data_IF_124921433000
#
_entry.id   IF_124921433000
#
_cell.length_a   1.000
_cell.length_b   1.000
_cell.length_c   1.000
_cell.angle_alpha   90.00
_cell.angle_beta   90.00
_cell.angle_gamma   90.00
#
_symmetry.space_group_name_H-M   'P 1'
#
loop_
_entity.id
_entity.type
_entity.pdbx_description
1 polymer ?
#
# COMPACT_ATOMS: atom_id res chain seq x y z
N UNK A 1 -73.26 10.42 -48.24
CA UNK A 1 -71.83 10.62 -48.80
C UNK A 1 -71.09 11.07 -47.40
N UNK A 2 -70.58 9.38 -47.24
CA UNK A 2 -69.99 9.32 -45.76
C UNK A 2 -68.64 9.29 -45.74
N UNK A 3 -67.96 10.34 -44.68
CA UNK A 3 -66.01 10.74 -45.06
C UNK A 3 -65.95 9.72 -44.32
N UNK A 4 -64.90 8.50 -44.38
CA UNK A 4 -63.97 7.54 -44.17
C UNK A 4 -62.57 8.48 -43.33
N UNK A 5 -62.77 8.41 -42.42
CA UNK A 5 -61.60 9.17 -41.25
C UNK A 5 -60.31 8.09 -41.11
N UNK A 6 -59.72 8.14 -42.08
CA UNK A 6 -58.52 7.21 -41.74
C UNK A 6 -57.66 7.68 -40.95
N UNK A 7 -57.31 6.49 -39.61
CA UNK A 7 -56.94 7.09 -38.65
C UNK A 7 -55.56 6.11 -38.47
N UNK A 8 -54.50 7.18 -38.85
CA UNK A 8 -52.75 6.84 -39.09
C UNK A 8 -52.26 6.26 -37.31
N UNK A 9 -52.19 5.06 -37.31
CA UNK A 9 -51.39 4.74 -35.79
C UNK A 9 -49.80 4.82 -36.68
N UNK A 10 -49.12 5.58 -35.38
CA UNK A 10 -47.66 5.59 -35.67
C UNK A 10 -47.56 4.53 -34.20
N UNK A 11 -46.50 3.47 -35.13
CA UNK A 11 -45.68 2.58 -34.04
C UNK A 11 -44.33 2.98 -34.39
N UNK A 12 -44.66 3.71 -32.88
CA UNK A 12 -42.88 3.89 -32.23
C UNK A 12 -42.61 2.58 -32.72
N UNK A 13 -41.23 2.65 -33.10
CA UNK A 13 -40.33 1.27 -32.76
C UNK A 13 -39.66 1.99 -31.51
N UNK A 14 -39.57 1.69 -30.29
CA UNK A 14 -38.76 1.81 -29.62
C UNK A 14 -37.25 0.85 -29.65
N UNK A 15 -36.23 1.40 -30.25
CA UNK A 15 -34.97 0.44 -30.49
C UNK A 15 -34.18 0.93 -29.07
N UNK A 16 -34.24 -0.24 -28.41
CA UNK A 16 -33.61 -0.64 -27.46
C UNK A 16 -31.96 -0.80 -28.14
N UNK A 17 -31.03 0.37 -27.70
CA UNK A 17 -30.16 -0.22 -28.08
C UNK A 17 -29.16 -0.64 -26.90
N UNK A 18 -29.15 -1.95 -26.79
CA UNK A 18 -28.19 -2.47 -25.94
C UNK A 18 -26.95 -1.83 -26.08
N UNK A 19 -26.58 -0.76 -24.80
CA UNK A 19 -25.32 -0.45 -24.65
C UNK A 19 -24.54 -1.52 -23.94
N UNK A 20 -23.88 -2.32 -25.27
CA UNK A 20 -22.67 -2.76 -25.12
C UNK A 20 -21.54 -1.65 -25.05
N UNK A 21 -21.25 -0.90 -24.04
CA UNK A 21 -20.31 -0.59 -23.91
C UNK A 21 -19.31 -1.48 -23.58
N UNK A 22 -18.34 -1.43 -24.89
CA UNK A 22 -17.23 -2.13 -25.06
C UNK A 22 -16.38 -1.55 -23.86
N UNK A 23 -16.02 -2.76 -23.11
CA UNK A 23 -14.62 -2.29 -22.48
C UNK A 23 -13.34 -2.36 -22.83
N UNK A 24 -13.17 -1.26 -23.76
CA UNK A 24 -12.29 -0.95 -24.23
C UNK A 24 -11.00 -0.27 -23.35
N UNK A 25 -10.13 -0.78 -22.92
CA UNK A 25 -8.69 -0.46 -22.34
C UNK A 25 -9.02 -1.10 -20.65
N UNK A 26 -8.88 -1.90 -19.92
CA UNK A 26 -9.17 -2.17 -18.80
C UNK A 26 -7.64 -2.47 -18.33
N UNK A 27 -6.52 -1.09 -19.11
CA UNK A 27 -5.22 -0.89 -19.03
C UNK A 27 -5.53 1.00 -18.56
N UNK A 28 -4.44 1.05 -17.34
CA UNK A 28 -4.31 2.34 -17.68
C UNK A 28 -5.02 3.08 -15.81
N UNK A 29 -5.37 4.35 -15.68
CA UNK A 29 -5.40 5.03 -14.20
C UNK A 29 -6.98 5.08 -13.87
N UNK A 30 -7.33 5.21 -12.92
CA UNK A 30 -8.85 4.66 -12.66
C UNK A 30 -9.22 5.29 -11.55
N UNK A 31 -10.38 6.43 -11.53
CA UNK A 31 -10.50 6.65 -9.85
C UNK A 31 -11.76 5.99 -9.96
N UNK A 32 -12.04 5.26 -8.86
CA UNK A 32 -13.52 4.22 -8.77
C UNK A 32 -13.72 4.64 -7.45
N UNK A 33 -14.67 4.20 -6.81
CA UNK A 33 -15.26 3.84 -5.59
C UNK A 33 -16.05 2.52 -5.35
N UNK A 34 -15.54 2.37 -3.84
CA UNK A 34 -17.01 1.13 -3.72
C UNK A 34 -17.62 1.62 -2.04
N UNK A 35 -19.13 1.27 -2.23
CA UNK A 35 -19.35 0.80 -1.04
C UNK A 35 -19.30 -0.11 -0.19
N UNK A 36 -18.76 0.59 0.89
CA UNK A 36 -18.18 -0.74 2.15
C UNK A 36 -19.44 0.32 3.48
N UNK A 37 -19.25 -0.82 4.18
CA UNK A 37 -19.96 -0.30 5.32
C UNK A 37 -20.99 0.80 5.56
N UNK A 38 -22.01 0.69 4.09
CA UNK A 38 -22.58 1.82 4.37
C UNK A 38 -22.00 2.91 3.76
N UNK A 39 -20.41 3.07 3.79
CA UNK A 39 -19.94 4.88 2.99
C UNK A 39 -19.05 4.24 1.49
N UNK A 40 -19.48 5.53 0.75
CA UNK A 40 -18.86 5.38 -0.38
C UNK A 40 -17.42 5.91 -0.23
N UNK A 41 -16.17 4.21 -0.16
CA UNK A 41 -14.84 4.49 -0.37
C UNK A 41 -14.21 4.68 -1.48
N UNK A 42 -13.76 6.06 -2.12
CA UNK A 42 -12.55 6.11 -2.65
C UNK A 42 -11.23 5.20 -3.08
N UNK A 43 -10.74 4.78 -4.13
CA UNK A 43 -9.41 4.46 -4.51
C UNK A 43 -9.30 5.29 -5.90
N UNK A 44 -7.66 5.18 -6.15
CA UNK A 44 -7.22 4.93 -7.54
C UNK A 44 -6.73 3.65 -8.15
N UNK A 45 -6.98 2.82 -8.81
CA UNK A 45 -6.59 1.80 -9.58
C UNK A 45 -5.44 2.19 -10.65
N UNK A 46 -4.32 1.19 -10.83
CA UNK A 46 -3.98 1.89 -12.04
C UNK A 46 -3.00 0.29 -12.45
N UNK A 47 -3.96 0.05 -13.69
CA UNK A 47 -3.83 -1.57 -14.09
C UNK A 47 -1.97 -1.00 -15.10
N UNK A 48 -1.21 -2.23 -15.16
CA UNK A 48 -0.04 -1.61 -15.94
C UNK A 48 -0.30 -1.89 -17.23
N UNK A 49 0.30 -1.36 -18.62
CA UNK A 49 -0.24 -1.86 -19.98
C UNK A 49 0.50 -2.80 -20.45
N UNK A 50 1.38 -3.78 -19.34
CA UNK A 50 1.62 -5.00 -19.78
C UNK A 50 0.76 -5.71 -19.52
N UNK A 51 -0.15 -5.46 -18.16
CA UNK A 51 -1.14 -6.86 -18.10
C UNK A 51 -1.68 -7.46 -19.02
N UNK A 52 -1.91 -8.96 -18.51
CA UNK A 52 -2.30 -9.82 -19.65
C UNK A 52 -3.52 -10.37 -18.58
N UNK A 53 -4.87 -10.11 -19.04
CA UNK A 53 -5.86 -11.48 -18.45
C UNK A 53 -5.92 -12.98 -18.52
N UNK A 54 -4.75 -13.27 -19.67
CA UNK A 54 -4.47 -14.49 -19.15
C UNK A 54 -3.63 -15.10 -18.01
N UNK A 55 -2.44 -13.93 -17.52
CA UNK A 55 -1.81 -14.01 -16.29
C UNK A 55 -2.15 -13.24 -15.33
N UNK A 56 -2.07 -14.09 -14.43
CA UNK A 56 -2.41 -13.57 -12.98
C UNK A 56 -1.31 -12.60 -12.28
N UNK A 57 -1.80 -11.31 -12.29
CA UNK A 57 -0.97 -10.49 -11.83
C UNK A 57 -0.64 -10.13 -10.55
N UNK A 58 0.51 -9.63 -9.56
CA UNK A 58 0.49 -9.34 -8.47
C UNK A 58 -0.64 -7.84 -7.74
N UNK A 59 -1.02 -7.61 -6.74
CA UNK A 59 -1.54 -6.40 -6.43
C UNK A 59 -0.87 -5.54 -5.18
N UNK A 60 -0.64 -4.38 -5.61
CA UNK A 60 0.23 -3.75 -4.81
C UNK A 60 -0.70 -2.28 -4.01
N UNK A 61 -0.95 -2.23 -2.58
CA UNK A 61 -1.61 -0.88 -1.86
C UNK A 61 -0.44 -0.37 -1.59
N UNK A 62 -0.61 0.73 -1.86
CA UNK A 62 0.59 1.72 -1.61
C UNK A 62 -0.71 2.99 -0.66
N UNK A 63 -0.15 2.92 0.86
CA UNK A 63 -1.45 4.12 1.71
C UNK A 63 -0.59 5.39 2.17
N UNK A 64 -1.47 6.50 1.65
CA UNK A 64 -1.13 7.75 1.95
C UNK A 64 -1.03 8.11 3.27
N UNK A 65 -0.03 9.01 3.37
CA UNK A 65 0.06 9.55 5.29
C UNK A 65 -0.79 10.18 5.53
N UNK A 66 -1.18 10.48 7.19
CA UNK A 66 -2.25 11.45 7.78
C UNK A 66 -2.53 12.67 6.97
N UNK A 67 -3.92 12.98 6.73
CA UNK A 67 -3.62 14.64 5.97
C UNK A 67 -4.01 14.42 4.84
N UNK A 68 -2.87 13.40 4.22
CA UNK A 68 -2.73 13.05 2.65
C UNK A 68 -3.72 12.64 1.83
N UNK A 69 -3.74 12.31 0.07
CA UNK A 69 -4.86 11.70 -0.52
C UNK A 69 -4.10 10.54 -1.23
N UNK A 70 -5.00 9.61 -1.94
CA UNK A 70 -4.36 8.76 -2.65
C UNK A 70 -4.07 9.11 -4.03
N UNK A 71 -4.26 10.54 -4.29
CA UNK A 71 -3.33 11.44 -5.17
C UNK A 71 -2.28 12.03 -5.04
N UNK A 72 -2.38 12.52 -3.97
CA UNK A 72 -0.65 13.11 -3.96
C UNK A 72 -0.12 11.95 -3.70
N UNK A 73 -0.18 10.76 -2.88
CA UNK A 73 0.59 9.31 -2.76
C UNK A 73 1.04 9.22 -3.84
N UNK A 74 0.34 9.14 -4.69
CA UNK A 74 0.45 8.79 -6.01
C UNK A 74 1.32 9.33 -7.04
N UNK A 75 0.99 10.95 -6.67
CA UNK A 75 2.36 11.98 -8.05
C UNK A 75 3.24 12.71 -7.52
N UNK A 76 3.15 12.57 -5.61
CA UNK A 76 4.30 13.63 -4.89
C UNK A 76 5.33 12.64 -4.36
N UNK A 77 4.89 11.49 -3.83
CA UNK A 77 5.46 10.75 -2.82
C UNK A 77 5.80 9.21 -2.98
N UNK A 78 5.17 8.61 -3.66
CA UNK A 78 5.73 7.16 -4.00
C UNK A 78 4.62 6.96 -5.70
N UNK A 79 5.38 7.36 -6.87
CA UNK A 79 4.91 7.21 -8.12
C UNK A 79 5.53 5.80 -8.49
N UNK A 80 4.68 4.72 -8.58
CA UNK A 80 5.49 3.33 -8.62
C UNK A 80 4.68 2.59 -10.20
N UNK A 81 4.30 3.50 -10.91
CA UNK A 81 3.25 3.46 -12.38
C UNK A 81 4.36 2.90 -13.22
N UNK A 82 5.62 3.49 -13.24
CA UNK A 82 6.69 2.79 -14.18
C UNK A 82 7.14 1.26 -13.92
N UNK A 83 7.23 1.50 -12.33
CA UNK A 83 7.67 0.00 -12.09
C UNK A 83 6.49 -1.09 -12.07
N UNK A 84 5.40 -0.57 -12.01
CA UNK A 84 4.18 -1.71 -12.43
C UNK A 84 4.53 -1.81 -13.83
N UNK A 85 4.39 -1.27 -14.88
CA UNK A 85 4.26 -1.41 -16.13
C UNK A 85 5.55 -2.46 -16.58
N UNK A 86 6.79 -1.97 -15.69
CA UNK A 86 7.85 -3.10 -16.61
C UNK A 86 7.79 -4.26 -15.56
N UNK A 87 7.12 -4.60 -14.14
CA UNK A 87 6.90 -5.40 -13.65
C UNK A 87 5.57 -6.67 -13.36
N UNK A 88 4.73 -5.61 -14.25
CA UNK A 88 3.39 -6.34 -13.93
C UNK A 88 2.73 -6.89 -13.08
N UNK A 89 2.66 -5.93 -12.00
CA UNK A 89 1.61 -5.42 -10.89
C UNK A 89 0.29 -4.59 -11.08
N UNK A 90 -0.72 -4.96 -10.46
CA UNK A 90 -1.82 -3.72 -10.47
C UNK A 90 -1.36 -2.82 -9.12
N UNK A 91 -1.80 -1.59 -9.25
CA UNK A 91 -0.96 -1.04 -8.19
C UNK A 91 -2.46 -0.61 -7.79
N UNK A 92 -2.62 -0.04 -6.41
CA UNK A 92 -3.95 0.57 -5.57
C UNK A 92 -3.37 1.26 -4.84
N UNK A 93 -4.25 2.80 -5.14
CA UNK A 93 -3.99 4.13 -3.94
C UNK A 93 -5.91 3.97 -3.32
N UNK A 94 -5.80 3.53 -2.26
CA UNK A 94 -7.08 3.66 -1.65
C UNK A 94 -6.74 5.29 -0.81
N UNK A 95 -7.71 5.68 -0.58
CA UNK A 95 -8.61 6.86 0.23
C UNK A 95 -8.34 6.73 1.81
N UNK A 96 -8.15 7.04 2.64
CA UNK A 96 -8.75 7.08 3.57
C UNK A 96 -9.78 7.76 4.14
N UNK A 97 -11.01 7.74 4.90
CA UNK A 97 -12.27 8.24 5.11
C UNK A 97 -11.37 9.15 6.14
N UNK A 98 -12.29 10.72 5.90
CA UNK A 98 -12.14 11.66 6.94
C UNK A 98 -12.52 12.01 8.17
N UNK A 99 -11.56 11.83 9.18
CA UNK A 99 -12.21 12.41 11.19
C UNK A 99 -13.37 13.04 10.50
N UNK A 100 -13.88 13.92 12.05
CA UNK A 100 -14.98 14.71 12.03
C UNK A 100 -14.46 16.41 11.81
N UNK A 101 -13.06 16.75 12.03
CA UNK A 101 -12.61 17.75 11.40
C UNK A 101 -12.24 17.73 9.64
N UNK A 102 -13.15 16.74 9.08
CA UNK A 102 -12.07 17.07 7.55
C UNK A 102 -11.16 16.22 7.06
N UNK A 103 -10.52 15.23 7.99
CA UNK A 103 -8.97 14.95 7.64
C UNK A 103 -8.79 13.44 7.61
N UNK A 104 -8.50 13.58 5.75
CA UNK A 104 -8.18 11.98 6.18
C UNK A 104 -7.35 11.52 6.81
N UNK A 105 -7.50 10.03 7.37
CA UNK A 105 -6.62 9.21 8.35
C UNK A 105 -7.24 7.93 8.20
N UNK A 106 -6.23 7.08 8.72
CA UNK A 106 -6.36 5.85 8.86
C UNK A 106 -7.10 5.56 9.78
N UNK A 107 -7.60 4.45 10.22
CA UNK A 107 -8.28 4.17 11.69
C UNK A 107 -7.04 2.95 11.70
N UNK A 108 -6.49 2.62 13.37
CA UNK A 108 -5.32 1.54 12.86
C UNK A 108 -5.97 0.81 14.14
N UNK A 109 -7.27 0.70 14.79
CA UNK A 109 -7.88 0.01 15.80
C UNK A 109 -7.55 0.18 16.76
N UNK A 110 -8.08 -0.17 17.77
CA UNK A 110 -7.40 -0.08 19.73
C UNK A 110 -8.23 1.34 20.08
N UNK A 111 -8.12 1.60 21.22
CA UNK A 111 -8.38 2.80 22.26
C UNK A 111 -8.20 4.41 21.67
N UNK A 112 -6.71 4.71 21.19
CA UNK A 112 -6.16 5.46 20.98
C UNK A 112 -6.07 5.90 19.35
N UNK A 113 -5.85 4.82 18.93
CA UNK A 113 -5.85 5.86 17.53
C UNK A 113 -7.12 5.79 16.77
N UNK A 114 -8.55 6.38 17.63
CA UNK A 114 -9.83 6.73 16.68
C UNK A 114 -9.67 7.90 16.16
N UNK A 115 -9.23 8.00 15.38
CA UNK A 115 -9.58 9.21 14.33
C UNK A 115 -11.14 9.01 13.91
N UNK A 116 -11.28 7.90 13.31
CA UNK A 116 -12.54 7.81 12.68
C UNK A 116 -13.04 6.33 13.15
N UNK A 117 -14.38 5.69 13.53
CA UNK A 117 -15.05 4.50 13.51
C UNK A 117 -15.02 3.77 12.41
N UNK A 118 -14.55 3.76 10.77
CA UNK A 118 -14.92 2.97 9.69
C UNK A 118 -13.96 1.91 10.52
N UNK A 119 -13.90 1.05 9.22
CA UNK A 119 -13.00 -0.27 9.52
C UNK A 119 -12.06 -0.20 8.07
N UNK A 120 -11.18 0.21 8.15
CA UNK A 120 -10.33 0.23 6.96
C UNK A 120 -9.51 -0.83 6.84
N UNK A 121 -9.18 -2.15 7.55
CA UNK A 121 -8.59 -3.38 7.25
C UNK A 121 -9.95 -4.26 6.60
N UNK A 122 -11.48 -4.18 6.91
CA UNK A 122 -11.77 -4.59 5.98
C UNK A 122 -12.15 -4.12 4.86
N UNK A 123 -12.43 -2.49 4.69
CA UNK A 123 -12.32 -1.82 2.90
C UNK A 123 -11.12 -2.54 2.69
N UNK A 124 -9.98 -2.20 2.87
CA UNK A 124 -8.70 -3.00 1.56
C UNK A 124 -9.22 -4.86 1.44
N UNK A 125 -9.22 -5.52 2.30
CA UNK A 125 -9.89 -6.63 2.13
C UNK A 125 -11.25 -6.63 1.28
N UNK A 126 -11.89 -5.58 0.94
CA UNK A 126 -12.95 -6.06 0.20
C UNK A 126 -12.59 -5.33 -1.15
N UNK A 127 -11.35 -4.38 -1.31
CA UNK A 127 -10.74 -3.84 -2.55
C UNK A 127 -9.63 -4.63 -3.25
N UNK A 128 -9.45 -6.10 -2.36
CA UNK A 128 -8.62 -7.34 -3.03
C UNK A 128 -9.62 -8.03 -3.61
N UNK A 129 -11.15 -8.50 -3.11
CA UNK A 129 -12.13 -9.13 -3.52
C UNK A 129 -12.81 -8.55 -4.79
N UNK A 130 -12.69 -7.08 -5.09
CA UNK A 130 -13.51 -6.28 -5.96
C UNK A 130 -12.52 -5.98 -6.61
N UNK A 131 -10.92 -6.23 -6.94
CA UNK A 131 -10.51 -5.97 -8.13
C UNK A 131 -10.20 -7.35 -8.70
N UNK A 132 -10.20 -8.27 -7.92
CA UNK A 132 -10.05 -9.56 -8.50
C UNK A 132 -11.72 -9.99 -8.88
N UNK A 133 -12.47 -9.35 -9.02
CA UNK A 133 -13.57 -9.71 -9.79
C UNK A 133 -13.64 -9.03 -11.36
N UNK A 134 -12.64 -8.37 -11.84
CA UNK A 134 -12.63 -7.68 -12.85
C UNK A 134 -11.33 -7.95 -13.84
N UNK A 135 -9.95 -8.48 -12.83
CA UNK A 135 -8.45 -8.40 -13.20
C UNK A 135 -8.38 -9.86 -12.84
N UNK A 136 -7.56 -10.54 -13.65
CA UNK A 136 -6.85 -11.54 -12.97
C UNK A 136 -5.83 -11.25 -12.15
N UNK A 137 -6.07 -11.56 -10.59
CA UNK A 137 -5.10 -11.29 -9.62
C UNK A 137 -4.77 -12.31 -8.84
N UNK A 138 -3.37 -12.00 -9.02
CA UNK A 138 -2.10 -13.11 -8.26
C UNK A 138 -2.56 -13.28 -6.30
N UNK A 139 -3.79 -13.96 -5.69
CA UNK A 139 -3.91 -13.73 -4.54
C UNK A 139 -2.78 -14.05 -3.76
N UNK A 140 -1.74 -14.91 -3.96
CA UNK A 140 -1.01 -15.32 -3.28
C UNK A 140 0.20 -14.60 -3.29
N UNK A 141 0.05 -13.46 -3.77
CA UNK A 141 0.92 -11.87 -4.17
C UNK A 141 0.50 -10.61 -3.79
N UNK A 142 -0.39 -10.41 -2.98
CA UNK A 142 -0.62 -9.12 -2.34
C UNK A 142 0.15 -8.29 -1.28
N UNK A 143 0.72 -7.51 -1.78
CA UNK A 143 1.43 -6.59 -1.09
C UNK A 143 0.89 -5.65 -0.48
N UNK A 144 1.59 -5.17 0.62
CA UNK A 144 1.17 -3.63 1.03
C UNK A 144 2.21 -2.32 1.27
N UNK A 145 2.34 -1.27 1.56
CA UNK A 145 2.94 -0.12 1.77
C UNK A 145 2.32 0.62 2.12
N UNK A 146 3.32 2.06 2.65
CA UNK A 146 2.62 2.88 2.77
C UNK A 146 3.34 4.24 3.86
N UNK A 147 2.98 5.10 4.16
CA UNK A 147 3.96 6.51 4.49
C UNK A 147 3.47 6.90 5.20
N UNK A 148 4.17 7.21 6.62
CA UNK A 148 3.72 7.18 7.93
C UNK A 148 2.39 6.85 8.62
N UNK A 149 1.05 7.78 8.28
CA UNK A 149 -0.20 6.67 8.83
C UNK A 149 -0.72 6.08 8.37
N UNK A 150 -0.30 5.74 6.61
CA UNK A 150 -0.47 4.26 6.07
C UNK A 150 0.28 3.34 6.21
N UNK A 151 2.05 3.49 6.72
CA UNK A 151 2.97 2.63 7.13
C UNK A 151 2.34 2.04 8.24
N UNK A 152 1.71 3.11 9.57
CA UNK A 152 1.15 1.78 10.29
C UNK A 152 0.00 1.32 10.34
N UNK A 153 -0.46 1.44 9.38
CA UNK A 153 -1.43 0.88 8.53
C UNK A 153 -1.36 -0.57 8.18
N UNK A 154 -0.68 -0.24 7.67
CA UNK A 154 0.60 -1.49 7.04
C UNK A 154 0.76 -2.54 7.89
N UNK A 155 1.66 -2.20 9.12
CA UNK A 155 1.58 -3.18 10.24
C UNK A 155 0.38 -3.69 10.73
N UNK A 156 -0.70 -2.61 10.93
CA UNK A 156 -2.23 -3.46 11.21
C UNK A 156 -2.76 -4.53 10.26
N UNK A 157 -2.57 -4.15 9.00
CA UNK A 157 -2.99 -4.99 8.08
C UNK A 157 -2.10 -6.59 7.63
N UNK A 158 -0.97 -6.57 8.16
CA UNK A 158 -0.22 -7.39 7.81
C UNK A 158 -0.45 -8.68 8.98
N UNK A 159 -0.44 -8.02 10.42
CA UNK A 159 -1.41 -8.64 11.43
C UNK A 159 -2.90 -9.43 11.40
N UNK A 160 -3.88 -8.29 11.05
CA UNK A 160 -5.05 -8.70 10.66
C UNK A 160 -5.41 -9.48 9.29
N UNK A 161 -4.78 -9.15 8.56
CA UNK A 161 -5.21 -10.07 6.75
C UNK A 161 -3.96 -10.39 6.64
N UNK A 162 -3.50 -11.27 7.81
CA UNK A 162 -2.17 -12.38 7.15
C UNK A 162 -2.39 -13.35 6.42
N UNK A 163 -3.58 -13.99 6.23
CA UNK A 163 -4.61 -14.71 4.97
C UNK A 163 -4.09 -14.32 3.86
N UNK A 164 -4.17 -12.73 3.52
CA UNK A 164 -4.46 -11.99 2.35
C UNK A 164 -2.79 -11.48 1.77
N UNK A 165 -2.18 -10.40 2.65
CA UNK A 165 -1.17 -9.82 2.52
C UNK A 165 0.25 -11.20 2.49
N UNK A 166 0.91 -11.45 1.69
CA UNK A 166 2.16 -12.29 1.42
C UNK A 166 3.57 -11.35 2.35
N UNK A 167 3.72 -10.08 2.31
CA UNK A 167 4.63 -8.83 2.38
C UNK A 167 3.91 -8.08 2.65
N UNK A 168 4.50 -7.01 3.14
CA UNK A 168 4.53 -5.77 3.59
C UNK A 168 5.72 -4.62 3.47
N UNK A 169 5.76 -3.08 3.48
CA UNK A 169 7.15 -2.48 3.69
C UNK A 169 6.11 -0.90 4.57
N UNK A 170 6.78 -0.50 5.41
CA UNK A 170 6.36 0.61 6.15
C UNK A 170 7.82 1.53 6.02
N UNK A 171 7.05 2.71 5.31
CA UNK A 171 8.14 3.74 5.42
C UNK A 171 7.96 5.01 6.05
N UNK A 172 9.14 5.93 7.00
CA UNK A 172 8.13 6.60 8.15
C UNK A 172 7.17 6.07 9.00
N UNK A 173 7.18 4.60 8.77
CA UNK A 173 6.11 4.20 9.96
C UNK A 173 6.31 3.32 10.86
N UNK A 174 5.74 2.86 11.81
CA UNK A 174 6.10 2.15 13.19
C UNK A 174 4.98 1.22 13.74
N UNK A 175 5.28 0.20 14.44
CA UNK A 175 3.98 -0.61 14.98
C UNK A 175 3.59 0.49 15.90
N UNK A 176 1.81 0.24 15.77
CA UNK A 176 1.27 1.06 17.16
C UNK A 176 1.15 0.16 18.10
N UNK A 177 1.21 0.36 19.21
CA UNK A 177 0.94 -0.25 20.65
C UNK A 177 0.08 -1.12 20.59
N UNK A 178 -1.25 -0.98 20.08
CA UNK A 178 -2.59 -1.46 20.58
C UNK A 178 -2.34 -2.60 19.21
N UNK A 179 -1.94 -2.54 18.08
CA UNK A 179 -1.64 -3.33 17.06
C UNK A 179 -0.58 -4.37 17.32
N UNK A 180 0.30 -3.67 18.47
CA UNK A 180 1.50 -4.96 19.03
C UNK A 180 0.78 -5.87 19.87
N UNK A 181 -0.44 -5.25 20.41
CA UNK A 181 -0.65 -5.94 21.40
C UNK A 181 -1.34 -7.28 21.29
N UNK A 182 -2.25 -6.72 20.05
CA UNK A 182 -3.29 -7.59 19.22
C UNK A 182 -2.96 -8.46 18.30
N UNK A 183 -1.41 -8.18 17.74
CA UNK A 183 -0.58 -8.90 16.58
C UNK A 183 -0.59 -10.71 16.83
N UNK A 184 -1.32 -11.04 15.85
CA UNK A 184 -1.58 -12.55 15.73
C UNK A 184 -1.30 -12.93 14.22
N UNK A 185 -0.53 -12.84 13.64
CA UNK A 185 -0.53 -13.34 11.71
C UNK A 185 -0.95 -15.08 11.75
N UNK A 186 -0.81 -15.52 10.87
CA UNK A 186 -1.37 -16.37 10.67
C UNK A 186 -0.34 -17.23 9.83
N UNK A 187 1.07 -16.90 9.19
CA UNK A 187 2.21 -17.21 8.48
C UNK A 187 3.31 -16.58 8.70
N UNK A 188 4.16 -16.83 8.78
CA UNK A 188 5.89 -16.09 8.98
C UNK A 188 5.32 -14.61 7.36
N UNK A 189 5.59 -13.53 8.16
CA UNK A 189 5.37 -12.62 7.17
C UNK A 189 6.58 -11.62 6.62
N UNK A 190 7.00 -11.49 5.51
CA UNK A 190 8.22 -10.90 5.56
C UNK A 190 8.21 -9.02 5.56
N UNK A 191 9.02 -8.51 5.98
CA UNK A 191 8.65 -7.14 6.33
C UNK A 191 10.11 -6.16 6.10
N UNK A 192 9.70 -5.31 5.34
CA UNK A 192 10.77 -4.16 5.02
C UNK A 192 9.86 -2.46 5.71
N UNK A 193 11.35 -1.97 6.45
CA UNK A 193 11.07 -0.94 6.94
C UNK A 193 12.14 0.10 6.24
N UNK A 194 11.91 1.25 6.47
CA UNK A 194 12.56 2.73 5.40
C UNK A 194 12.23 3.55 6.46
N UNK A 195 13.13 4.28 7.76
CA UNK A 195 12.83 5.21 8.23
C UNK A 195 14.18 5.89 8.79
N UNK A 196 13.96 7.42 8.62
CA UNK A 196 14.83 8.25 9.47
C UNK A 196 14.81 8.06 11.16
N UNK A 197 16.44 8.49 11.33
CA UNK A 197 16.86 8.46 12.69
C UNK A 197 16.65 10.08 13.31
N UNK A 198 16.23 10.89 12.53
CA UNK A 198 15.72 12.38 12.83
C UNK A 198 14.50 12.41 12.99
N UNK A 199 13.69 11.29 12.79
CA UNK A 199 11.87 10.99 12.53
C UNK A 199 11.94 11.18 14.31
N UNK A 200 10.27 12.05 14.25
CA UNK A 200 10.35 12.85 15.76
C UNK A 200 8.61 11.84 16.38
N UNK A 201 8.42 11.10 15.63
CA UNK A 201 7.69 10.44 15.75
C UNK A 201 8.15 8.80 16.22
N UNK A 202 9.38 8.33 16.17
CA UNK A 202 10.25 7.15 16.32
C UNK A 202 9.85 7.12 17.96
N UNK A 203 9.24 5.82 18.53
CA UNK A 203 9.11 5.98 19.52
C UNK A 203 8.32 6.92 20.56
N UNK A 204 7.51 7.27 20.26
CA UNK A 204 6.57 8.20 21.01
C UNK A 204 5.66 7.27 22.04
N UNK A 205 6.26 7.63 23.55
CA UNK A 205 5.58 6.72 24.54
C UNK A 205 4.43 6.85 24.65
N UNK A 206 3.33 5.79 24.50
CA UNK A 206 2.00 5.27 24.73
C UNK A 206 1.52 5.08 23.40
N UNK A 207 2.22 5.29 22.52
CA UNK A 207 1.73 5.30 20.91
C UNK A 207 2.13 4.15 19.74
N UNK A 208 3.43 4.71 20.03
CA UNK A 208 4.72 3.79 18.98
C UNK A 208 5.46 3.21 19.46
N UNK A 209 5.92 1.94 18.96
CA UNK A 209 6.59 1.35 18.77
C UNK A 209 8.37 2.05 18.30
N UNK A 210 9.49 1.77 19.59
CA UNK A 210 10.57 2.31 18.36
C UNK A 210 10.55 1.33 17.55
N UNK A 211 11.20 2.03 15.80
CA UNK A 211 11.15 0.80 15.00
C UNK A 211 12.45 -0.26 15.60
N UNK A 212 12.60 -0.28 16.19
CA UNK A 212 14.16 -1.34 16.39
C UNK A 212 13.22 -2.34 17.10
N UNK A 213 12.40 -1.91 18.02
CA UNK A 213 11.30 -3.18 19.04
C UNK A 213 10.36 -3.71 17.70
N UNK A 214 9.61 -2.74 16.59
CA UNK A 214 9.26 -3.29 15.58
C UNK A 214 9.60 -4.56 14.86
N UNK A 215 11.09 -3.82 14.82
CA UNK A 215 11.46 -4.83 13.56
C UNK A 215 11.71 -6.51 14.61
N UNK A 216 12.59 -6.20 15.80
CA UNK A 216 13.00 -7.00 16.79
C UNK A 216 11.47 -8.36 17.24
N UNK A 217 9.99 -7.65 16.99
CA UNK A 217 9.20 -8.77 16.60
C UNK A 217 9.12 -9.29 15.74
N UNK A 218 9.26 -8.92 14.38
CA UNK A 218 8.85 -9.58 12.91
C UNK A 218 10.15 -10.41 13.03
N UNK A 219 11.27 -9.99 13.40
CA UNK A 219 12.43 -11.04 13.45
C UNK A 219 12.13 -12.23 14.89
N UNK A 220 11.63 -11.76 15.41
CA UNK A 220 11.18 -13.62 16.83
C UNK A 220 9.73 -14.24 16.19
N UNK A 221 8.97 -12.96 15.53
CA UNK A 221 7.35 -13.85 15.04
C UNK A 221 7.92 -15.09 14.19
N UNK A 222 8.58 -14.24 13.00
CA UNK A 222 9.51 -14.76 11.55
C UNK A 222 10.56 -16.17 11.91
N UNK A 223 10.74 -16.06 13.03
CA UNK A 223 12.43 -16.71 13.61
C UNK A 223 13.07 -17.17 12.57
N UNK A 224 13.82 -15.62 12.22
CA UNK A 224 14.80 -15.20 11.14
C UNK A 224 16.25 -15.21 12.26
N UNK A 225 17.38 -14.91 11.49
CA UNK A 225 18.95 -14.82 12.12
C UNK A 225 18.22 -13.91 12.92
N UNK A 226 19.00 -13.88 14.19
CA UNK A 226 18.85 -12.85 15.42
C UNK A 226 20.24 -11.59 15.10
N UNK A 227 20.78 -12.11 14.29
CA UNK A 227 22.01 -11.00 14.05
C UNK A 227 22.17 -10.18 12.39
N UNK A 228 21.06 -9.19 12.05
CA UNK A 228 21.41 -9.14 11.09
C UNK A 228 23.03 -8.87 9.79
N UNK A 229 22.74 -8.84 8.82
CA UNK A 229 24.10 -8.61 7.64
C UNK A 229 23.43 -7.25 7.75
N UNK A 230 24.65 -6.37 7.72
CA UNK A 230 24.72 -4.71 8.08
C UNK A 230 25.94 -4.37 6.75
N UNK A 231 24.79 -3.49 6.06
CA UNK A 231 25.67 -2.96 4.83
C UNK A 231 25.88 -1.79 4.47
N UNK A 232 26.48 -0.80 4.57
CA UNK A 232 26.61 0.36 4.34
C UNK A 232 26.77 0.90 3.31
N UNK A 233 25.71 1.91 2.52
CA UNK A 233 25.69 2.04 1.23
C UNK A 233 26.50 3.30 0.81
N UNK A 234 26.74 3.68 -0.56
CA UNK A 234 27.50 4.27 -0.99
C UNK A 234 26.36 5.91 -0.59
N UNK A 235 27.29 6.77 0.15
CA UNK A 235 26.37 8.42 0.05
C UNK A 235 26.69 8.76 -1.27
N UNK A 236 25.66 8.75 -2.15
CA UNK A 236 25.57 9.46 -3.54
C UNK A 236 25.17 10.65 -3.59
N UNK A 237 24.69 11.09 -2.53
CA UNK A 237 23.64 12.62 -2.59
C UNK A 237 24.66 13.02 -1.13
N UNK A 238 25.99 13.59 -1.42
CA UNK A 238 26.78 14.36 -0.12
C UNK A 238 26.40 15.29 0.26
N UNK A 239 24.87 16.01 -0.67
CA UNK A 239 24.28 17.36 -0.11
C UNK A 239 23.05 17.26 0.73
N UNK A 240 22.73 15.59 1.14
CA UNK A 240 21.48 16.13 1.75
C UNK A 240 21.92 16.26 3.14
N UNK A 241 22.96 15.46 3.77
CA UNK A 241 23.50 15.51 4.84
C UNK A 241 22.84 13.65 5.85
N UNK A 242 22.63 13.13 4.64
CA UNK A 242 22.20 11.63 5.48
C UNK A 242 22.83 10.16 4.74
N UNK A 243 22.88 9.56 5.28
CA UNK A 243 23.82 8.38 4.82
C UNK A 243 22.33 6.94 5.17
N UNK A 244 22.85 6.03 4.47
CA UNK A 244 22.09 4.70 4.28
C UNK A 244 22.57 3.50 5.18
N UNK A 245 22.38 2.69 6.42
CA UNK A 245 22.92 1.57 6.48
C UNK A 245 21.53 0.78 6.59
N UNK A 246 21.91 -0.43 5.45
CA UNK A 246 20.48 -1.96 5.38
C UNK A 246 21.16 -2.61 6.48
N UNK A 247 20.14 -3.19 7.10
CA UNK A 247 20.33 -4.24 7.80
C UNK A 247 19.33 -5.70 7.50
N UNK A 248 19.80 -6.65 7.74
CA UNK A 248 18.84 -7.56 6.61
C UNK A 248 18.99 -8.83 7.69
N UNK A 249 17.83 -9.10 8.23
CA UNK A 249 17.49 -10.59 8.71
C UNK A 249 17.50 -11.68 8.02
N UNK A 250 18.13 -12.73 8.32
CA UNK A 250 17.42 -14.26 7.19
C UNK A 250 17.46 -15.10 7.10
N UNK A 251 17.24 -16.21 6.76
CA UNK A 251 16.72 -17.47 6.88
C UNK A 251 15.56 -17.63 8.32
N UNK A 252 14.72 -17.26 7.82
CA UNK A 252 13.15 -17.31 8.54
C UNK A 252 12.27 -18.67 8.02
N UNK A 253 11.48 -18.69 8.81
CA UNK A 253 10.79 -19.59 8.71
C UNK A 253 9.85 -19.49 7.30
N UNK A 254 10.38 -20.76 5.76
CA UNK A 254 9.54 -20.41 4.89
C UNK A 254 10.56 -19.49 3.97
N UNK A 255 12.41 -19.46 4.46
CA UNK A 255 12.66 -18.26 4.00
C UNK A 255 12.24 -16.62 3.95
N UNK A 256 11.53 -16.71 4.57
CA UNK A 256 11.58 -15.16 4.84
C UNK A 256 12.49 -14.50 5.48
N UNK A 257 12.47 -13.16 5.24
CA UNK A 257 13.40 -11.62 5.63
C UNK A 257 12.68 -10.54 5.84
N UNK A 258 13.88 -10.08 7.14
CA UNK A 258 13.53 -8.51 7.37
C UNK A 258 14.48 -7.81 6.75
N UNK A 259 14.19 -6.73 6.16
CA UNK A 259 14.98 -5.64 5.99
C UNK A 259 14.48 -4.72 6.41
N UNK A 260 15.74 -3.55 6.75
CA UNK A 260 15.39 -2.56 7.47
C UNK A 260 16.34 -1.59 6.90
N UNK A 261 16.02 -0.47 6.09
CA UNK A 261 16.99 0.65 5.30
C UNK A 261 17.17 1.78 6.71
N UNK A 262 17.68 1.89 7.39
CA UNK A 262 18.12 3.13 8.32
C UNK A 262 18.81 4.14 7.77
N UNK A 263 18.44 5.46 7.92
CA UNK A 263 18.72 6.35 6.80
C UNK A 263 19.29 7.84 8.06
N UNK A 264 20.16 7.81 8.51
CA UNK A 264 21.14 8.26 9.51
C UNK A 264 20.84 10.10 9.28
N UNK A 265 20.68 10.63 9.97
CA UNK A 265 20.08 11.98 9.50
C UNK A 265 19.10 11.98 9.05
N UNK A 266 18.22 11.00 8.30
CA UNK A 266 16.58 11.41 7.69
C UNK A 266 15.81 11.84 8.88
N UNK A 267 14.69 12.45 8.29
CA UNK A 267 13.65 12.77 9.24
C UNK A 267 12.60 11.79 8.72
N UNK A 268 11.18 12.66 9.14
CA UNK A 268 10.18 11.85 8.66
C UNK A 268 9.42 11.91 6.98
N UNK A 269 9.85 11.08 6.10
CA UNK A 269 10.02 11.30 4.76
C UNK A 269 10.22 9.87 3.85
N UNK A 270 10.00 10.17 2.61
CA UNK A 270 9.88 8.58 1.61
C UNK A 270 11.21 9.03 0.83
N UNK A 271 12.16 8.42 0.86
CA UNK A 271 13.29 8.59 0.46
C UNK A 271 13.29 8.23 -1.00
N UNK A 272 14.27 9.42 -1.86
CA UNK A 272 14.12 8.72 -3.49
C UNK A 272 15.22 9.88 -3.91
N UNK A 273 15.44 8.96 -5.32
CA UNK A 273 17.07 9.65 -5.76
C UNK A 273 16.32 10.98 -6.30
N UNK A 274 15.38 11.46 -6.56
CA UNK A 274 15.11 12.66 -6.91
C UNK A 274 14.47 13.59 -5.98
N UNK A 275 14.55 13.29 -4.54
CA UNK A 275 14.72 14.16 -3.35
C UNK A 275 14.65 15.27 -3.88
N UNK A 276 13.38 16.20 -3.24
CA UNK A 276 13.47 17.83 -3.57
C UNK A 276 14.17 18.42 -2.12
N UNK A 277 15.59 18.69 -2.19
CA UNK A 277 16.04 18.98 -0.88
C UNK A 277 15.49 20.04 0.16
N UNK A 278 14.31 20.96 -0.66
CA UNK A 278 13.79 21.94 -0.85
C UNK A 278 11.78 21.53 0.40
N UNK A 279 12.15 20.15 0.27
CA UNK A 279 10.82 19.53 1.19
C UNK A 279 11.51 18.77 2.41
N UNK A 280 12.57 19.44 3.03
CA UNK A 280 13.03 18.73 4.58
C UNK A 280 13.95 17.90 3.97
N UNK A 281 14.73 16.66 4.89
CA UNK A 281 15.86 16.05 4.88
C UNK A 281 15.66 14.52 4.58
N UNK A 282 15.17 14.18 3.39
CA UNK A 282 14.85 13.63 2.43
C UNK A 282 15.93 12.60 2.09
N UNK A 283 16.40 11.71 2.09
CA UNK A 283 17.91 11.00 1.53
C UNK A 283 17.56 10.78 -0.02
N UNK A 284 18.87 10.73 -0.86
CA UNK A 284 18.70 11.04 -2.23
C UNK A 284 20.20 9.88 -2.76
N UNK A 285 20.25 8.82 -1.62
CA UNK A 285 21.23 7.68 -1.83
C UNK A 285 19.74 6.37 -2.22
N UNK A 286 18.12 6.59 -2.12
CA UNK A 286 17.60 4.96 -2.04
C UNK A 286 16.82 5.79 -2.92
N UNK A 287 16.32 4.32 -3.88
CA UNK A 287 14.71 4.67 -4.38
C UNK A 287 13.88 3.60 -3.72
N UNK A 288 13.04 4.11 -2.58
CA UNK A 288 11.85 3.53 -1.76
C UNK A 288 11.38 2.88 -2.63
N UNK A 289 10.82 3.15 -3.53
CA UNK A 289 10.11 2.77 -4.71
C UNK A 289 10.20 1.19 -5.35
N UNK A 290 11.66 1.49 -5.56
CA UNK A 290 12.22 0.11 -6.28
C UNK A 290 12.73 -0.76 -5.06
N UNK A 291 12.97 -0.51 -3.95
CA UNK A 291 13.58 -1.34 -3.02
C UNK A 291 12.19 -2.02 -2.58
N UNK A 292 11.29 -1.17 -2.09
CA UNK A 292 9.89 -1.81 -1.84
C UNK A 292 9.68 -3.16 -2.95
N UNK A 293 9.69 -2.53 -4.29
CA UNK A 293 9.27 -3.81 -5.30
C UNK A 293 10.42 -5.06 -5.20
N UNK A 294 11.13 -4.44 -5.64
CA UNK A 294 12.54 -5.94 -5.47
C UNK A 294 11.93 -6.52 -4.50
N UNK A 295 11.74 -5.85 -3.04
CA UNK A 295 11.34 -6.65 -1.83
C UNK A 295 10.09 -7.52 -1.87
N UNK A 296 9.38 -7.21 -2.31
CA UNK A 296 8.10 -7.78 -2.12
C UNK A 296 8.01 -9.12 -3.28
N UNK A 297 8.46 -8.99 -4.68
CA UNK A 297 8.73 -9.55 -6.14
C UNK A 297 9.77 -11.14 -5.43
N UNK A 298 10.09 -10.97 -3.94
CA UNK A 298 10.77 -12.45 -4.15
C UNK A 298 9.94 -13.40 -3.17
N UNK A 299 8.84 -12.72 -2.58
CA UNK A 299 7.70 -13.91 -1.74
C UNK A 299 6.35 -13.45 -2.21
N UNK A 300 5.78 -14.77 -1.79
CA UNK A 300 4.34 -15.07 -1.99
C UNK A 300 3.66 -15.32 -0.68
N UNK A 301 2.55 -15.55 -0.43
CA UNK A 301 2.00 -16.15 1.20
C UNK A 301 2.78 -17.15 1.52
N UNK A 302 3.25 -18.00 0.92
CA UNK A 302 3.95 -19.19 0.98
C UNK A 302 5.47 -19.35 1.52
N UNK A 303 6.13 -17.95 1.45
CA UNK A 303 7.31 -17.51 2.19
C UNK A 303 8.41 -16.72 0.49
N UNK A 304 9.10 -17.81 0.61
CA UNK A 304 10.41 -17.10 -0.24
C UNK A 304 10.31 -17.95 -2.05
N UNK A 305 9.88 -16.93 -2.79
CA UNK A 305 9.70 -17.75 -4.20
C UNK A 305 10.87 -18.46 -4.83
#
# INVERSE_FOLDING_TARGET
MKKFKLLLVFILFISCSDNNEEISENKGLFYQTLLFDGLSRSYILYVPSSYDENESSPIVFNLHGGSGTAEEQMNYVSDMRNISDNENFILVYPQAYSDSNGIPIWNLGGVNSKATDVDDVGFISQLINKIAEFYSVDRERVYVTGFSNGGYLSFELACKLSSEVAAFASVAGHMFIDTYDDCSPTHPTPFLSINGTEDNYDGIAGYYLPIENSNNYWVGYNKTDLIPEVIYLEDQNTSDGSTVEYYSWKNGTNGVEIDHYKVIGGDHSWPSLNADSDKGKSNGDIDSDKIIWEFFSRFDINGLR
#
